data_IF_684573925735
#
_entry.id   IF_684573925735
#
_cell.length_a   1.000
_cell.length_b   1.000
_cell.length_c   1.000
_cell.angle_alpha   90.00
_cell.angle_beta   90.00
_cell.angle_gamma   90.00
#
_symmetry.space_group_name_H-M   'P 1'
#
loop_
_entity.id
_entity.type
_entity.pdbx_description
1 polymer ?
#
# COMPACT_ATOMS: atom_id res chain seq x y z
N UNK A 1 -9.56 -0.45 11.12
CA UNK A 1 -10.55 -0.52 9.97
C UNK A 1 -10.43 -1.57 9.79
N UNK A 2 -11.10 -2.66 8.76
CA UNK A 2 -11.24 -3.91 8.45
C UNK A 2 -11.49 -4.00 6.84
N UNK A 3 -11.12 -4.14 5.81
CA UNK A 3 -11.87 -4.30 4.74
C UNK A 3 -12.72 -5.50 4.63
N UNK A 4 -13.96 -5.06 4.03
CA UNK A 4 -14.13 -6.42 3.37
C UNK A 4 -14.01 -7.53 2.76
N UNK A 5 -14.65 -8.74 2.47
CA UNK A 5 -13.50 -9.62 1.65
C UNK A 5 -13.75 -9.30 0.08
N UNK A 6 -14.81 -8.42 -0.28
CA UNK A 6 -14.86 -8.24 -1.50
C UNK A 6 -13.60 -7.07 -1.75
N UNK A 7 -13.85 -5.72 -0.96
CA UNK A 7 -12.62 -4.56 -1.33
C UNK A 7 -11.44 -5.19 -0.87
N UNK A 8 -11.19 -6.25 -0.33
CA UNK A 8 -10.00 -7.19 0.11
C UNK A 8 -9.18 -7.81 -1.28
N UNK A 9 -10.37 -8.42 -2.54
CA UNK A 9 -10.38 -9.30 -3.78
C UNK A 9 -9.91 -8.06 -4.63
N UNK A 10 -10.63 -7.08 -4.53
CA UNK A 10 -10.57 -5.43 -5.65
C UNK A 10 -9.22 -5.22 -5.07
N UNK A 11 -8.74 -4.60 -4.05
CA UNK A 11 -7.04 -4.40 -3.78
C UNK A 11 -6.33 -5.68 -4.34
N UNK A 12 -6.12 -6.76 -3.90
CA UNK A 12 -5.45 -7.49 -5.05
C UNK A 12 -5.53 -7.90 -6.36
N UNK A 13 -6.52 -7.45 -7.15
CA UNK A 13 -6.79 -7.23 -8.21
C UNK A 13 -5.93 -5.89 -8.69
N UNK A 14 -5.90 -5.02 -8.23
CA UNK A 14 -5.74 -3.57 -8.26
C UNK A 14 -4.39 -4.21 -8.35
N UNK A 15 -3.40 -4.70 -7.22
CA UNK A 15 -2.56 -4.67 -7.07
C UNK A 15 -1.65 -5.62 -8.09
N UNK A 16 -2.38 -6.51 -8.62
CA UNK A 16 -1.58 -7.10 -9.75
C UNK A 16 -1.80 -7.15 -11.07
N UNK A 17 -2.86 -5.78 -11.14
CA UNK A 17 -2.37 -4.73 -12.70
C UNK A 17 -1.52 -3.27 -12.65
N UNK A 18 -0.98 -3.41 -11.14
CA UNK A 18 -0.58 -2.31 -11.36
C UNK A 18 1.03 -2.29 -11.47
N UNK A 19 1.81 -1.55 -12.46
CA UNK A 19 2.90 -2.40 -12.62
C UNK A 19 4.28 -2.06 -11.55
N UNK A 20 4.90 -2.75 -11.03
CA UNK A 20 5.73 -2.55 -10.01
C UNK A 20 5.67 -3.00 -9.01
N UNK A 21 4.75 -2.70 -8.22
CA UNK A 21 3.59 -3.54 -7.14
C UNK A 21 4.24 -4.44 -6.84
N UNK A 22 4.97 -4.80 -5.86
CA UNK A 22 5.37 -6.11 -5.34
C UNK A 22 5.04 -7.12 -4.06
N UNK A 23 5.02 -5.94 -3.50
CA UNK A 23 3.98 -5.98 -1.90
C UNK A 23 2.90 -4.80 -1.15
N UNK A 24 1.59 -5.55 -1.17
CA UNK A 24 0.19 -4.83 -0.38
C UNK A 24 0.09 -4.62 1.13
N UNK A 25 0.34 -4.28 2.00
CA UNK A 25 0.25 -4.24 3.53
C UNK A 25 -0.80 -3.40 3.68
N UNK A 26 -2.15 -4.19 4.66
CA UNK A 26 -2.66 -3.56 4.99
C UNK A 26 -2.71 -3.12 6.80
N UNK A 27 -2.85 -1.83 7.29
CA UNK A 27 -2.68 -0.95 8.39
C UNK A 27 -3.76 -1.25 9.72
N UNK A 28 -3.85 -2.05 10.32
CA UNK A 28 -4.87 -2.28 11.47
C UNK A 28 -4.73 -1.30 12.90
N UNK A 29 -3.21 -1.20 12.89
CA UNK A 29 -3.53 -0.36 14.02
C UNK A 29 -4.02 1.55 13.54
N UNK A 30 -3.74 1.80 15.16
CA UNK A 30 -4.34 3.27 15.30
C UNK A 30 -2.73 3.92 16.01
N UNK A 31 -1.89 4.39 14.50
CA UNK A 31 -1.23 5.17 14.54
C UNK A 31 -1.59 6.67 14.37
N UNK A 32 -1.15 7.72 14.91
CA UNK A 32 -1.81 8.93 15.17
C UNK A 32 -2.07 9.83 14.26
N UNK A 33 -1.39 9.23 13.05
CA UNK A 33 -1.91 10.22 11.83
C UNK A 33 -3.00 9.47 10.66
N UNK A 34 -3.73 8.25 11.30
CA UNK A 34 -4.68 7.28 10.64
C UNK A 34 -6.04 8.20 10.83
N UNK A 35 -6.45 8.51 9.02
CA UNK A 35 -7.65 8.98 9.26
C UNK A 35 -8.75 8.23 9.46
N UNK A 36 -9.84 8.37 10.54
CA UNK A 36 -10.41 7.11 11.33
C UNK A 36 -11.74 6.56 9.90
N UNK A 37 -11.61 7.74 8.83
CA UNK A 37 -12.36 7.37 7.89
C UNK A 37 -12.18 6.23 6.94
N UNK A 38 -10.82 6.18 6.88
CA UNK A 38 -10.17 5.79 5.97
C UNK A 38 -9.09 4.38 5.92
N UNK A 39 -8.18 3.53 4.99
CA UNK A 39 -7.34 3.16 5.24
C UNK A 39 -5.89 3.44 4.92
N UNK A 40 -5.33 2.95 5.77
CA UNK A 40 -3.66 3.00 5.58
C UNK A 40 -2.82 1.65 4.90
N UNK A 41 -2.46 1.53 3.41
CA UNK A 41 -2.11 0.71 2.86
C UNK A 41 -0.25 1.06 3.05
N UNK A 42 0.68 -0.12 3.23
CA UNK A 42 2.28 0.16 2.76
C UNK A 42 2.60 -0.69 1.17
N UNK A 43 3.02 0.47 0.98
CA UNK A 43 3.27 -0.31 -0.59
C UNK A 43 4.60 -0.72 -0.73
N UNK A 44 5.37 -1.88 -1.25
CA UNK A 44 6.51 -1.99 -1.55
C UNK A 44 6.56 -2.14 -2.84
N UNK A 45 7.43 -1.34 -3.87
CA UNK A 45 7.96 -1.17 -5.52
C UNK A 45 9.09 -2.03 -5.54
N UNK A 46 8.92 -2.78 -6.70
CA UNK A 46 10.18 -3.53 -7.56
C UNK A 46 9.79 -4.37 -8.45
N UNK A 47 10.98 -5.00 -9.37
CA UNK A 47 10.89 -5.66 -10.69
C UNK A 47 12.09 -4.75 -11.19
N UNK A 48 12.76 -6.15 -12.38
CA UNK A 48 14.11 -5.58 -13.16
C UNK A 48 13.79 -4.37 -14.22
N UNK A 49 12.11 -3.70 -14.55
CA UNK A 49 12.00 -2.51 -15.60
C UNK A 49 11.45 -1.85 -15.32
N UNK A 50 11.58 -1.36 -13.61
CA UNK A 50 10.57 -0.15 -12.57
C UNK A 50 11.53 0.89 -12.65
N UNK A 51 12.91 0.97 -13.16
CA UNK A 51 13.27 2.18 -12.75
C UNK A 51 14.42 1.96 -11.12
N UNK A 52 14.13 3.55 -11.10
CA UNK A 52 14.20 4.12 -9.49
C UNK A 52 12.78 3.31 -8.04
N UNK A 53 12.84 2.31 -7.80
CA UNK A 53 10.79 2.67 -7.31
C UNK A 53 10.91 3.60 -6.42
N UNK A 54 11.44 4.55 -6.10
CA UNK A 54 11.01 5.80 -4.61
C UNK A 54 10.68 6.97 -5.56
N UNK A 55 11.38 7.13 -6.95
CA UNK A 55 10.69 7.95 -7.93
C UNK A 55 9.64 7.63 -8.61
N UNK A 56 9.20 6.26 -8.59
CA UNK A 56 8.18 6.01 -9.35
C UNK A 56 6.92 6.18 -7.94
N UNK A 57 7.34 5.75 -7.30
CA UNK A 57 6.06 5.91 -6.06
C UNK A 57 6.05 7.16 -5.95
N UNK A 58 6.88 8.59 -5.41
CA UNK A 58 6.46 9.76 -5.34
C UNK A 58 6.14 10.53 -6.58
N UNK A 59 6.05 10.00 -8.33
CA UNK A 59 5.15 10.05 -8.84
C UNK A 59 4.16 9.57 -8.91
N UNK A 60 3.51 8.38 -9.28
CA UNK A 60 2.20 7.67 -8.68
C UNK A 60 1.52 7.58 -7.66
N UNK A 61 1.65 7.74 -6.58
CA UNK A 61 0.87 7.66 -5.41
C UNK A 61 -0.45 8.51 -5.34
N UNK A 62 -0.14 9.75 -5.65
CA UNK A 62 -1.56 10.67 -5.81
C UNK A 62 -2.54 9.62 -7.05
N UNK A 63 -1.84 9.29 -8.00
CA UNK A 63 -3.24 8.62 -8.66
C UNK A 63 -3.46 6.96 -8.16
N UNK A 64 -2.41 6.52 -7.51
CA UNK A 64 -2.89 5.22 -6.82
C UNK A 64 -3.99 5.30 -5.85
N UNK A 65 -3.67 6.32 -4.75
CA UNK A 65 -4.33 6.35 -3.82
C UNK A 65 -6.05 6.81 -4.26
N UNK A 66 -5.89 7.78 -5.70
CA UNK A 66 -7.59 8.13 -5.80
C UNK A 66 -7.81 6.86 -6.35
N UNK A 67 -7.24 6.53 -7.37
CA UNK A 67 -7.88 5.20 -7.87
C UNK A 67 -8.30 3.98 -6.99
N UNK A 68 -7.39 3.64 -5.92
CA UNK A 68 -7.69 2.91 -4.81
C UNK A 68 -9.10 3.14 -3.96
N UNK A 69 -9.13 4.90 -3.85
CA UNK A 69 -9.86 5.57 -3.10
C UNK A 69 -11.79 4.92 -3.84
N UNK A 70 -11.39 5.23 -5.17
CA UNK A 70 -12.61 5.02 -6.00
C UNK A 70 -13.15 3.42 -6.02
N UNK A 71 -11.97 2.47 -6.17
CA UNK A 71 -12.19 1.16 -6.02
C UNK A 71 -13.07 0.60 -4.86
N UNK A 72 -12.09 0.97 -3.71
CA UNK A 72 -12.81 0.56 -2.35
C UNK A 72 -13.84 1.21 -1.56
N UNK A 73 -14.02 2.22 -2.29
CA UNK A 73 -15.04 3.19 -1.29
C UNK A 73 -14.83 3.77 -0.26
N UNK A 74 -13.89 4.25 -0.03
CA UNK A 74 -13.41 5.04 1.50
C UNK A 74 -11.51 5.78 0.99
N UNK A 75 -11.62 6.69 1.46
CA UNK A 75 -10.15 7.45 2.05
C UNK A 75 -8.82 6.34 1.79
N UNK A 76 -8.15 6.38 0.89
CA UNK A 76 -6.74 5.58 1.26
C UNK A 76 -5.65 6.06 0.83
N UNK A 77 -4.78 6.30 1.62
CA UNK A 77 -3.19 6.37 2.16
C UNK A 77 -2.47 5.39 1.82
N UNK A 78 -1.18 5.77 0.69
CA UNK A 78 -0.22 5.86 0.44
C UNK A 78 0.85 5.47 1.66
N UNK A 79 1.80 4.69 2.01
CA UNK A 79 2.84 4.44 2.98
C UNK A 79 4.02 3.80 1.94
N UNK A 80 5.54 4.43 1.71
CA UNK A 80 6.91 3.78 1.08
C UNK A 80 7.22 2.96 1.92
N UNK A 81 7.05 1.30 1.46
CA UNK A 81 7.31 -0.02 2.71
C UNK A 81 8.73 -0.91 2.00
N UNK A 82 9.74 0.02 2.46
CA UNK A 82 10.96 -0.32 2.01
C UNK A 82 11.37 -0.14 3.35
N UNK A 83 12.91 -1.23 3.51
CA UNK A 83 13.53 -1.39 4.77
C UNK A 83 14.84 -0.31 4.48
N UNK A 84 15.24 -0.14 3.59
CA UNK A 84 16.15 0.51 2.84
C UNK A 84 16.13 1.84 3.13
N UNK A 85 14.84 2.38 2.62
CA UNK A 85 14.17 3.87 2.25
C UNK A 85 13.69 4.52 3.36
N UNK A 86 12.92 3.45 4.46
CA UNK A 86 12.32 4.32 5.51
C UNK A 86 11.80 3.36 6.81
N UNK A 87 13.43 3.14 7.78
CA UNK A 87 13.37 2.39 8.52
C UNK A 87 11.51 2.60 10.07
N UNK A 88 12.16 4.27 10.51
CA UNK A 88 11.25 4.19 10.87
C UNK A 88 9.61 3.76 11.21
N UNK A 89 9.14 4.15 9.77
CA UNK A 89 7.74 3.47 9.06
C UNK A 89 7.93 2.46 8.93
N UNK A 90 8.72 1.24 8.73
CA UNK A 90 8.61 0.15 8.68
C UNK A 90 9.28 -0.81 9.93
N UNK A 91 9.34 0.12 10.94
CA UNK A 91 9.52 -0.44 12.31
C UNK A 91 8.29 -0.39 13.31
N UNK A 92 7.50 0.42 12.74
CA UNK A 92 5.91 1.22 13.41
C UNK A 92 5.15 -0.30 12.73
N UNK A 93 5.38 -0.48 11.57
CA UNK A 93 4.57 -0.92 11.03
C UNK A 93 4.79 -2.60 10.41
N UNK A 94 5.79 -3.23 10.83
CA UNK A 94 5.99 -4.65 10.72
C UNK A 94 4.49 -5.37 12.05
N UNK A 95 4.40 -4.78 13.34
CA UNK A 95 3.59 -5.21 14.28
C UNK A 95 2.19 -4.93 14.13
N UNK A 96 1.99 -4.26 13.26
CA UNK A 96 0.48 -3.70 13.18
C UNK A 96 -0.08 -3.76 11.99
N UNK A 97 0.44 -4.27 10.56
CA UNK A 97 0.08 -4.74 9.88
C UNK A 97 0.11 -6.13 9.12
N UNK A 98 -0.50 -6.42 7.72
CA UNK A 98 -0.53 -7.90 6.99
C UNK A 98 -1.04 -7.41 5.96
N UNK A 99 -0.24 -8.61 5.00
CA UNK A 99 0.33 -8.52 3.76
C UNK A 99 -1.06 -9.53 3.21
N UNK A 100 -1.73 -8.09 2.12
CA UNK A 100 -2.62 -8.41 1.35
C UNK A 100 -2.59 -9.14 0.21
N UNK A 101 -1.23 -8.69 -0.41
CA UNK A 101 -0.90 -9.12 -1.92
C UNK A 101 0.85 -8.84 -1.53
N UNK A 102 1.25 -10.38 -2.48
CA UNK A 102 2.26 -10.60 -2.32
C UNK A 102 2.72 -11.14 -3.91
N UNK A 103 3.08 -10.28 -4.88
CA UNK A 103 3.98 -10.68 -6.15
C UNK A 103 4.91 -11.32 -5.57
N UNK A 104 5.05 -12.55 -6.22
CA UNK A 104 6.55 -13.63 -6.11
C UNK A 104 7.10 -12.58 -6.72
N UNK A 105 8.60 -12.75 -6.23
CA UNK A 105 9.40 -12.58 -7.63
C UNK A 105 9.60 -13.17 -8.74
#
# INVERSE_FOLDING_TARGET
MRLSPDQTDDLVEWARQTPGVQEVRLFTGSSGEHDPAGVDLALTLGGFDVGDPLTLYWFERERWEASLAMTLGLPVTLHWYDAQGAPKVYATYQGHSFVVYSGKP
#
